data_IF_311457677753
#
_entry.id   IF_311457677753
#
_cell.length_a   1.000
_cell.length_b   1.000
_cell.length_c   1.000
_cell.angle_alpha   90.00
_cell.angle_beta   90.00
_cell.angle_gamma   90.00
#
_symmetry.space_group_name_H-M   'P 1'
#
loop_
_entity.id
_entity.type
_entity.pdbx_description
1 polymer ?
#
# COMPACT_ATOMS: atom_id res chain seq x y z
N UNK A 1 9.65 -6.81 6.56
CA UNK A 1 9.22 -6.08 5.70
C UNK A 1 9.76 -4.56 6.62
N UNK A 2 8.63 -4.23 7.52
CA UNK A 2 8.65 -3.19 8.24
C UNK A 2 10.08 -2.87 8.88
N UNK A 3 10.78 -4.01 8.90
CA UNK A 3 11.80 -3.45 10.06
C UNK A 3 13.39 -3.24 8.86
N UNK A 4 13.21 -3.87 7.34
CA UNK A 4 14.03 -3.67 6.06
C UNK A 4 13.57 -2.07 5.55
N UNK A 5 12.31 -1.59 6.09
CA UNK A 5 12.16 -0.44 5.94
C UNK A 5 13.01 0.46 6.62
N UNK A 6 12.63 0.24 7.90
CA UNK A 6 13.18 1.09 9.17
C UNK A 6 15.10 0.83 8.91
N UNK A 7 15.69 -0.29 8.77
CA UNK A 7 16.94 -0.33 8.23
C UNK A 7 17.47 0.25 7.16
N UNK A 8 16.83 0.86 6.21
CA UNK A 8 17.15 1.92 5.40
C UNK A 8 16.78 2.95 5.51
N UNK A 9 16.73 3.87 6.67
CA UNK A 9 16.16 4.96 7.24
C UNK A 9 15.07 5.40 6.81
N UNK A 10 13.97 4.71 5.84
CA UNK A 10 12.40 4.59 5.75
C UNK A 10 11.55 4.75 6.69
N UNK A 11 10.51 5.19 6.17
CA UNK A 11 9.31 5.51 7.05
C UNK A 11 8.28 4.66 6.80
N UNK A 12 7.12 4.07 7.48
CA UNK A 12 6.00 3.44 6.90
C UNK A 12 4.74 4.15 7.66
N UNK A 13 3.86 4.49 6.15
CA UNK A 13 2.33 5.13 6.60
C UNK A 13 1.25 4.36 6.25
N UNK A 14 0.80 3.93 7.02
CA UNK A 14 -0.68 3.66 6.88
C UNK A 14 -2.27 4.15 7.08
N UNK A 15 -3.65 3.43 6.83
CA UNK A 15 -4.40 3.89 7.19
C UNK A 15 -5.21 4.12 8.00
N UNK A 16 -4.26 3.06 9.48
CA UNK A 16 -5.24 2.82 10.49
C UNK A 16 -6.80 1.60 10.31
N UNK A 17 -6.46 0.87 9.23
CA UNK A 17 -7.67 0.02 9.49
C UNK A 17 -7.71 -0.93 10.01
N UNK A 18 -8.49 -2.16 10.87
CA UNK A 18 -8.48 -2.95 11.22
C UNK A 18 -7.49 -4.10 10.62
N UNK A 19 -6.61 -5.02 11.26
CA UNK A 19 -5.67 -6.00 10.14
C UNK A 19 -4.29 -5.51 10.15
N UNK A 20 -3.69 -5.40 8.79
CA UNK A 20 -2.28 -5.60 8.42
C UNK A 20 -2.11 -4.04 8.95
N UNK A 21 -2.62 -2.96 8.52
CA UNK A 21 -2.27 -1.30 8.90
C UNK A 21 -1.99 -1.47 11.00
N UNK A 22 -3.05 -1.93 11.88
CA UNK A 22 -2.89 -2.34 13.03
C UNK A 22 -1.90 -3.16 13.58
N UNK A 23 -1.31 -4.02 12.68
CA UNK A 23 -0.27 -5.01 12.40
C UNK A 23 0.93 -4.10 12.38
N UNK A 24 1.13 -3.71 11.33
CA UNK A 24 1.98 -2.55 11.19
C UNK A 24 2.87 -1.76 12.08
N UNK A 25 1.38 -1.15 12.83
CA UNK A 25 1.11 -0.18 13.98
C UNK A 25 2.05 -0.90 15.21
N UNK A 26 1.52 -1.66 15.53
CA UNK A 26 2.03 -2.55 16.89
C UNK A 26 3.88 -2.63 16.54
N UNK A 27 4.32 -2.66 15.48
CA UNK A 27 5.80 -3.18 14.96
C UNK A 27 6.61 -2.02 14.87
N UNK A 28 5.73 -0.59 14.40
CA UNK A 28 6.42 0.31 13.82
C UNK A 28 5.67 1.39 14.57
N UNK A 29 5.82 2.07 16.21
CA UNK A 29 5.19 2.61 16.82
C UNK A 29 5.57 4.31 15.87
N UNK A 30 6.39 4.67 15.10
CA UNK A 30 6.82 5.99 14.77
C UNK A 30 6.22 6.06 13.12
N UNK A 31 5.37 4.88 13.09
CA UNK A 31 4.34 4.95 11.54
C UNK A 31 3.12 6.12 11.73
N UNK A 32 3.15 6.76 9.99
CA UNK A 32 2.63 8.04 10.46
C UNK A 32 1.07 7.68 9.96
N UNK A 33 0.26 7.43 10.56
CA UNK A 33 -1.08 6.86 10.41
C UNK A 33 -1.75 8.65 9.88
N UNK A 34 -2.48 7.89 9.18
CA UNK A 34 -3.40 8.93 8.32
C UNK A 34 -4.80 8.67 8.57
N UNK A 35 -5.75 9.10 9.77
CA UNK A 35 -6.78 8.45 10.10
C UNK A 35 -8.33 9.60 9.19
N UNK A 36 -9.46 8.42 8.93
CA UNK A 36 -10.34 8.65 8.14
C UNK A 36 -10.81 10.06 8.79
N UNK A 37 -11.15 10.47 9.66
CA UNK A 37 -11.69 10.87 10.67
C UNK A 37 -11.01 12.13 10.81
N UNK A 38 -10.04 12.75 10.10
CA UNK A 38 -9.53 13.78 9.75
C UNK A 38 -9.64 14.69 8.15
N UNK A 39 -10.76 13.65 7.37
CA UNK A 39 -11.41 14.29 6.60
C UNK A 39 -12.90 14.40 6.37
N UNK A 40 -13.53 15.35 5.54
CA UNK A 40 -14.67 15.96 5.91
C UNK A 40 -15.93 15.09 4.86
N UNK A 41 -16.88 14.92 5.20
CA UNK A 41 -17.89 13.94 4.21
C UNK A 41 -18.23 12.93 4.70
N UNK A 42 -19.37 12.22 4.48
CA UNK A 42 -19.49 10.58 4.59
C UNK A 42 -19.01 9.87 4.54
N UNK A 43 -19.01 8.76 5.81
CA UNK A 43 -18.04 7.43 6.01
C UNK A 43 -17.21 6.81 4.88
N UNK A 44 -17.81 7.04 3.85
CA UNK A 44 -17.14 5.93 2.18
C UNK A 44 -16.19 7.09 1.66
N UNK A 45 -16.34 8.43 1.59
CA UNK A 45 -15.88 9.56 0.80
C UNK A 45 -14.92 9.45 1.70
N UNK A 46 -14.68 9.59 3.24
CA UNK A 46 -13.58 9.71 4.27
C UNK A 46 -12.47 8.53 4.10
N UNK A 47 -13.13 7.20 4.15
CA UNK A 47 -12.32 6.27 3.75
C UNK A 47 -11.55 6.40 2.50
N UNK A 48 -12.06 6.69 1.35
CA UNK A 48 -11.34 6.75 0.20
C UNK A 48 -10.39 8.23 0.36
N UNK A 49 -10.60 9.12 0.52
CA UNK A 49 -9.60 10.52 0.66
C UNK A 49 -8.21 9.69 1.87
N UNK A 50 -8.82 9.57 2.89
CA UNK A 50 -7.85 8.61 3.69
C UNK A 50 -6.96 7.84 2.81
N UNK A 51 -7.36 6.91 2.22
CA UNK A 51 -6.35 6.23 1.52
C UNK A 51 -5.56 6.71 -0.12
N UNK A 52 -6.27 7.72 -0.51
CA UNK A 52 -5.85 8.71 -1.61
C UNK A 52 -4.19 9.68 -0.72
N UNK A 53 -4.99 9.91 0.59
CA UNK A 53 -3.68 10.50 1.55
C UNK A 53 -2.80 9.52 1.65
N UNK A 54 -2.99 8.43 2.23
CA UNK A 54 -1.39 7.30 2.33
C UNK A 54 -0.81 7.18 0.94
N UNK A 55 -1.06 6.83 0.02
CA UNK A 55 -0.28 6.94 -1.05
C UNK A 55 0.12 8.32 -1.73
N UNK A 56 -0.63 9.34 -1.44
CA UNK A 56 -0.13 10.72 -2.08
C UNK A 56 1.63 10.59 -1.04
N UNK A 57 1.09 10.38 0.06
CA UNK A 57 2.56 10.59 0.87
C UNK A 57 3.83 9.20 0.90
N UNK A 58 3.49 8.76 -0.17
CA UNK A 58 4.14 7.28 0.03
C UNK A 58 5.28 7.65 -2.05
N UNK A 59 6.34 6.85 -1.41
CA UNK A 59 7.02 6.82 -2.85
C UNK A 59 7.08 5.13 -2.95
N UNK A 60 6.41 4.35 -2.33
CA UNK A 60 6.51 2.85 -3.01
C UNK A 60 4.70 2.30 -2.40
N UNK A 61 4.41 1.62 -2.98
CA UNK A 61 3.20 0.62 -2.03
C UNK A 61 3.23 -0.58 -2.11
N UNK A 62 2.89 -1.24 -0.61
CA UNK A 62 3.23 -2.58 -0.59
C UNK A 62 1.81 -3.37 0.12
N UNK A 63 0.99 -3.82 -0.79
CA UNK A 63 -0.36 -4.43 -0.47
C UNK A 63 -0.58 -5.61 0.26
N UNK A 64 -1.29 -6.00 1.22
CA UNK A 64 -1.10 -7.93 1.97
C UNK A 64 -2.85 -7.87 1.31
N UNK A 65 -3.29 -8.46 0.47
CA UNK A 65 -4.53 -9.47 0.27
C UNK A 65 -4.93 -10.15 2.00
N UNK A 66 -6.38 -9.82 1.98
CA UNK A 66 -6.76 -11.27 3.04
C UNK A 66 -6.17 -12.78 2.52
N UNK A 67 -6.23 -13.87 2.74
CA UNK A 67 -5.98 -14.69 2.64
C UNK A 67 -6.45 -15.57 1.05
N UNK A 68 -8.05 -15.05 0.82
CA UNK A 68 -8.51 -15.39 -0.20
C UNK A 68 -8.15 -14.43 -1.70
N UNK A 69 -7.24 -14.34 -1.63
CA UNK A 69 -6.44 -13.38 -2.60
C UNK A 69 -7.44 -11.76 -3.05
N UNK A 70 -8.51 -12.36 -2.97
CA UNK A 70 -9.36 -10.39 -3.64
C UNK A 70 -9.18 -9.83 -2.63
N UNK A 71 -9.16 -8.34 -3.63
CA UNK A 71 -8.94 -7.46 -3.64
C UNK A 71 -9.93 -6.43 -2.83
N UNK A 72 -10.12 -5.84 -1.15
CA UNK A 72 -11.00 -5.22 -1.57
C UNK A 72 -11.14 -3.79 -1.59
N UNK A 73 -12.30 -3.07 -1.37
CA UNK A 73 -12.33 -1.57 -2.42
C UNK A 73 -10.81 -0.69 -1.82
N UNK A 74 -11.13 -0.86 -0.70
CA UNK A 74 -9.50 0.42 -0.36
C UNK A 74 -8.54 0.36 -0.73
N UNK A 75 -7.90 -1.99 -1.17
CA UNK A 75 -6.70 -1.97 -1.28
C UNK A 75 -6.43 -1.82 -3.22
N UNK A 76 -8.07 -1.96 -3.58
CA UNK A 76 -7.86 -1.83 -5.28
C UNK A 76 -8.04 -0.46 -5.45
N UNK A 77 -8.29 0.58 -4.45
CA UNK A 77 -8.36 1.90 -4.82
C UNK A 77 -6.93 2.73 -4.56
N UNK A 78 -6.12 1.92 -3.49
CA UNK A 78 -4.87 2.06 -3.18
C UNK A 78 -3.51 1.81 -4.09
N UNK A 79 -3.93 0.78 -5.14
CA UNK A 79 -3.24 0.20 -5.97
C UNK A 79 -3.59 0.89 -7.92
N UNK A 80 -4.48 1.45 -7.95
CA UNK A 80 -5.01 2.58 -8.56
C UNK A 80 -4.45 3.73 -8.48
N UNK A 81 -4.14 4.53 -7.36
CA UNK A 81 -3.84 5.68 -6.94
C UNK A 81 -2.31 5.65 -6.88
N UNK A 82 -1.76 4.80 -6.78
CA UNK A 82 -0.11 4.36 -6.93
C UNK A 82 0.17 4.20 -8.18
N UNK A 83 -0.65 3.44 -9.14
CA UNK A 83 -0.48 3.02 -10.52
C UNK A 83 -0.16 4.78 -11.28
N UNK A 84 -1.59 5.24 -11.03
CA UNK A 84 -1.50 6.81 -11.69
C UNK A 84 -0.45 7.86 -11.12
N UNK A 85 -0.30 7.45 -10.53
CA UNK A 85 1.11 8.21 -9.49
C UNK A 85 2.56 8.27 -9.95
N UNK A 86 2.94 6.54 -10.78
CA UNK A 86 4.24 6.11 -11.26
C UNK A 86 4.89 5.62 -9.68
N UNK A 87 4.08 4.76 -8.74
CA UNK A 87 4.72 4.43 -8.35
C UNK A 87 5.37 3.09 -8.41
N UNK A 88 6.55 2.33 -7.78
CA UNK A 88 6.34 0.69 -7.64
C UNK A 88 5.39 0.39 -6.45
N UNK A 89 4.84 -0.73 -6.71
CA UNK A 89 3.60 -1.50 -6.34
C UNK A 89 4.18 -2.56 -6.00
N UNK A 90 4.02 -3.64 -4.74
CA UNK A 90 4.40 -4.95 -4.63
C UNK A 90 2.87 -4.89 -3.93
N UNK A 91 2.85 -6.70 -4.48
CA UNK A 91 1.47 -7.27 -3.75
C UNK A 91 2.08 -8.78 -2.99
N UNK A 92 1.36 -8.76 -1.97
CA UNK A 92 1.58 -10.55 -1.98
C UNK A 92 0.63 -11.04 -2.16
N UNK A 93 1.23 -12.47 -2.33
CA UNK A 93 0.41 -13.37 -2.97
C UNK A 93 0.06 -13.42 -4.40
N UNK A 94 -1.06 -13.75 -4.47
CA UNK A 94 -1.65 -14.45 -5.91
C UNK A 94 -1.57 -12.77 -6.58
N UNK A 95 -1.17 -12.79 -8.16
CA UNK A 95 -1.36 -11.97 -9.31
C UNK A 95 -2.78 -10.80 -9.39
N UNK A 96 -2.28 -9.47 -8.72
CA UNK A 96 -3.43 -8.62 -9.19
C UNK A 96 -4.74 -8.59 -10.33
N UNK A 97 -5.61 -8.80 -10.23
CA UNK A 97 -6.60 -8.69 -11.53
C UNK A 97 -6.17 -7.04 -11.93
N UNK A 98 -5.26 -6.37 -11.29
CA UNK A 98 -5.25 -5.13 -12.50
C UNK A 98 -4.66 -5.08 -13.19
N UNK A 99 -5.16 -4.53 -15.13
CA UNK A 99 -4.01 -4.96 -15.66
C UNK A 99 -2.95 -4.20 -16.44
N UNK A 100 -1.53 -4.53 -15.62
CA UNK A 100 -0.30 -3.78 -15.75
C UNK A 100 0.68 -5.03 -15.88
N UNK A 101 2.19 -4.60 -16.01
CA UNK A 101 2.80 -5.74 -16.37
C UNK A 101 3.28 -6.08 -14.48
N UNK A 102 2.75 -7.08 -14.47
CA UNK A 102 3.38 -7.56 -12.64
C UNK A 102 4.29 -8.34 -13.57
N UNK A 103 5.87 -8.65 -12.47
CA UNK A 103 6.63 -9.69 -12.39
C UNK A 103 6.56 -9.92 -11.13
N UNK A 104 6.71 -11.93 -11.13
CA UNK A 104 6.98 -12.29 -10.00
C UNK A 104 8.31 -11.64 -9.10
N UNK A 105 8.13 -11.30 -7.93
CA UNK A 105 9.01 -10.73 -6.64
C UNK A 105 8.73 -11.33 -5.16
N UNK A 106 9.48 -12.04 -4.67
CA UNK A 106 9.32 -12.16 -3.28
C UNK A 106 10.26 -11.03 -2.34
N UNK A 107 9.50 -10.38 -1.88
CA UNK A 107 9.96 -9.43 -0.95
C UNK A 107 9.94 -9.69 0.76
N UNK A 108 11.24 -9.50 1.56
CA UNK A 108 11.35 -10.09 2.55
C UNK A 108 10.96 -11.09 2.86
N UNK A 109 10.91 -12.77 2.18
CA UNK A 109 10.53 -13.68 2.15
C UNK A 109 9.43 -13.86 1.55
N UNK A 110 8.11 -13.05 1.51
CA UNK A 110 6.71 -13.27 1.08
C UNK A 110 6.63 -13.37 -0.32
N UNK A 111 6.35 -14.54 -0.91
CA UNK A 111 5.94 -14.12 -2.23
C UNK A 111 4.95 -12.82 -2.75
N UNK A 112 5.25 -12.92 -3.77
CA UNK A 112 4.14 -11.71 -4.42
C UNK A 112 4.45 -11.48 -5.66
N UNK A 113 4.27 -10.07 -6.50
CA UNK A 113 4.23 -9.76 -7.93
C UNK A 113 4.03 -8.40 -7.54
N UNK A 114 5.28 -7.72 -8.31
CA UNK A 114 5.84 -6.23 -8.51
C UNK A 114 5.46 -5.65 -9.86
N UNK A 115 4.47 -4.57 -9.93
CA UNK A 115 4.78 -3.56 -10.63
C UNK A 115 5.63 -2.55 -10.71
N UNK A 116 6.79 -2.27 -11.55
CA UNK A 116 8.09 -1.07 -11.28
C UNK A 116 7.42 0.14 -12.46
N UNK A 117 7.38 0.71 -12.41
CA UNK A 117 7.08 2.01 -13.03
C UNK A 117 8.34 2.01 -13.98
N UNK A 118 8.21 2.12 -15.61
CA UNK A 118 9.43 2.29 -16.64
C UNK A 118 10.38 3.70 -15.81
N UNK A 119 11.74 3.45 -15.71
CA UNK A 119 12.35 4.56 -15.24
C UNK A 119 12.34 5.98 -16.14
N UNK A 120 11.57 6.95 -15.50
CA UNK A 120 11.50 8.48 -16.30
C UNK A 120 12.49 8.55 -16.95
N UNK A 121 12.76 8.58 -18.40
CA UNK A 121 14.23 9.15 -18.70
C UNK A 121 13.75 10.45 -18.78
N UNK A 122 14.46 11.03 -17.88
CA UNK A 122 14.36 12.94 -17.90
C UNK A 122 15.80 13.31 -17.03
#
# INVERSE_FOLDING_TARGET
>A
MVAAVLSAGGSVRVGCAPGVDAAVRSCCISAVVVRASSFSGPPRARLAARTRAVVAGASALCVFPPAGGSLGPGSSLAIRCALSAGLPVWCAGPRPSVPVSWSSLRLAGVPGFVYLPAPSLF
#
